data_IF_864453554103
#
_entry.id   IF_864453554103
#
_cell.length_a   1.000
_cell.length_b   1.000
_cell.length_c   1.000
_cell.angle_alpha   90.00
_cell.angle_beta   90.00
_cell.angle_gamma   90.00
#
_symmetry.space_group_name_H-M   'P 1'
#
loop_
_entity.id
_entity.type
_entity.pdbx_description
1 polymer ?
#
# COMPACT_ATOMS: atom_id res chain seq x y z
N UNK A 1 -44.18 5.36 -18.79
CA UNK A 1 -42.86 4.96 -18.91
C UNK A 1 -42.23 4.99 -17.12
N UNK A 2 -41.53 4.05 -16.47
CA UNK A 2 -41.18 4.08 -15.08
C UNK A 2 -40.10 5.40 -14.85
N UNK A 3 -40.42 5.90 -13.80
CA UNK A 3 -39.40 7.15 -13.78
C UNK A 3 -38.17 6.49 -12.72
N UNK A 4 -36.96 7.59 -13.07
CA UNK A 4 -35.80 6.76 -12.64
C UNK A 4 -36.33 6.16 -10.73
N UNK A 5 -37.14 7.51 -9.76
CA UNK A 5 -37.33 7.04 -8.82
C UNK A 5 -37.73 5.63 -8.67
N UNK A 6 -38.49 4.87 -9.68
CA UNK A 6 -39.03 3.91 -9.17
C UNK A 6 -37.87 2.90 -9.61
N UNK A 7 -36.56 3.20 -9.84
CA UNK A 7 -35.26 2.04 -9.29
C UNK A 7 -34.26 2.94 -8.36
N UNK A 8 -35.02 3.68 -7.40
CA UNK A 8 -33.84 3.64 -6.49
C UNK A 8 -34.64 2.71 -5.12
N UNK A 9 -33.57 2.06 -4.80
CA UNK A 9 -33.39 1.42 -3.37
C UNK A 9 -33.65 2.50 -2.48
N UNK A 10 -34.04 2.16 -1.42
CA UNK A 10 -34.07 3.46 -0.44
C UNK A 10 -33.12 2.34 0.52
N UNK A 11 -31.60 2.28 0.34
CA UNK A 11 -30.56 1.91 1.47
C UNK A 11 -31.06 2.68 3.02
N UNK A 12 -31.70 2.39 3.34
CA UNK A 12 -31.91 2.86 4.79
C UNK A 12 -30.27 2.24 5.33
N UNK A 13 -29.35 3.68 5.96
CA UNK A 13 -28.07 3.04 6.42
C UNK A 13 -28.01 2.27 7.66
N UNK A 14 -27.48 0.93 7.99
CA UNK A 14 -27.31 0.09 9.01
C UNK A 14 -27.37 0.83 10.37
N UNK A 15 -28.23 0.30 11.19
CA UNK A 15 -28.03 0.99 12.47
C UNK A 15 -27.41 1.20 13.43
N UNK A 16 -25.97 1.95 12.53
CA UNK A 16 -24.76 2.17 13.08
C UNK A 16 -24.86 3.10 14.11
N UNK A 17 -25.17 2.71 15.40
CA UNK A 17 -24.98 3.12 16.76
C UNK A 17 -23.04 3.68 16.50
N UNK A 18 -23.07 4.69 16.72
CA UNK A 18 -21.83 5.16 16.56
C UNK A 18 -21.10 5.34 17.74
N UNK A 19 -21.35 4.34 18.88
CA UNK A 19 -20.95 4.12 20.39
C UNK A 19 -19.68 3.10 20.34
N UNK A 20 -19.84 2.51 19.68
CA UNK A 20 -18.98 0.81 19.73
C UNK A 20 -17.60 1.68 18.99
N UNK A 21 -16.67 1.81 19.60
CA UNK A 21 -15.48 1.24 18.52
C UNK A 21 -15.38 0.13 18.14
N UNK A 22 -15.07 -0.45 16.85
CA UNK A 22 -15.25 -1.52 16.49
C UNK A 22 -14.35 -2.58 17.72
N UNK A 23 -14.82 -2.66 18.71
CA UNK A 23 -14.21 -3.56 19.54
C UNK A 23 -13.68 -4.76 18.84
N UNK A 24 -12.31 -4.75 18.31
CA UNK A 24 -11.75 -6.05 17.77
C UNK A 24 -11.35 -6.56 19.23
N UNK A 25 -11.69 -7.84 19.52
CA UNK A 25 -11.72 -8.21 20.55
C UNK A 25 -10.45 -9.08 20.27
N UNK A 26 -9.35 -8.28 21.07
CA UNK A 26 -8.13 -9.31 21.66
C UNK A 26 -7.00 -8.68 20.20
N UNK A 27 -7.17 -7.67 19.51
CA UNK A 27 -5.65 -7.27 19.15
C UNK A 27 -4.41 -7.62 19.77
N UNK A 28 -3.64 -8.53 19.49
CA UNK A 28 -2.35 -8.55 20.67
C UNK A 28 -1.47 -7.30 19.98
N UNK A 29 -0.60 -6.67 21.21
CA UNK A 29 -0.13 -5.51 21.08
C UNK A 29 1.66 -6.04 20.19
N UNK A 30 1.04 -6.65 18.81
CA UNK A 30 2.53 -7.29 18.36
C UNK A 30 3.15 -5.79 17.95
N UNK A 31 2.45 -4.49 17.67
CA UNK A 31 3.16 -3.47 17.22
C UNK A 31 3.21 -2.46 18.02
N UNK A 32 3.83 -2.63 19.62
CA UNK A 32 3.77 -2.01 20.88
C UNK A 32 5.19 -1.58 20.63
N UNK A 33 5.14 0.06 20.94
CA UNK A 33 6.25 1.06 20.76
C UNK A 33 7.03 1.31 19.69
N UNK A 34 6.66 0.32 18.58
CA UNK A 34 6.98 0.87 16.92
C UNK A 34 6.25 2.25 16.14
N UNK A 35 7.16 2.92 15.81
CA UNK A 35 6.52 4.12 15.07
C UNK A 35 6.65 4.00 13.57
N UNK A 36 5.62 3.79 13.47
CA UNK A 36 5.01 3.88 11.61
C UNK A 36 4.89 4.83 10.68
N UNK A 37 5.72 5.61 10.14
CA UNK A 37 5.80 6.63 9.28
C UNK A 37 4.98 6.68 7.95
N UNK A 38 3.69 6.98 7.72
CA UNK A 38 2.80 7.08 6.27
C UNK A 38 3.14 8.28 5.88
N UNK A 39 3.10 8.12 4.37
CA UNK A 39 2.90 9.17 3.30
C UNK A 39 1.70 9.58 3.52
N UNK A 40 1.29 10.64 3.20
CA UNK A 40 0.03 11.24 3.24
C UNK A 40 0.01 12.18 2.73
N UNK A 41 -0.76 12.34 1.40
CA UNK A 41 -0.82 13.65 0.46
C UNK A 41 -1.62 13.39 -0.36
N UNK A 42 -2.17 14.27 -1.50
CA UNK A 42 -2.30 14.15 -2.99
C UNK A 42 -2.14 12.74 -3.71
N UNK A 43 -0.84 12.69 -3.68
CA UNK A 43 0.12 11.41 -4.20
C UNK A 43 -0.31 10.34 -3.34
N UNK A 44 -0.66 10.34 -2.34
CA UNK A 44 -0.57 8.93 -1.49
C UNK A 44 -1.99 9.21 -0.58
N UNK A 45 -2.82 9.04 -1.31
CA UNK A 45 -4.24 9.51 -1.06
C UNK A 45 -5.49 8.30 -0.53
N UNK A 46 -4.37 7.13 -1.24
CA UNK A 46 -5.39 5.83 -0.92
C UNK A 46 -4.93 5.14 0.26
N UNK A 47 -5.91 5.72 1.44
CA UNK A 47 -5.20 5.40 3.30
C UNK A 47 -6.95 4.92 3.92
N UNK A 48 -7.18 3.41 3.89
CA UNK A 48 -8.83 3.19 4.50
C UNK A 48 -8.37 3.45 6.38
N UNK A 49 -9.33 4.45 6.80
CA UNK A 49 -9.31 5.02 7.90
C UNK A 49 -9.11 3.37 9.11
N UNK A 50 -9.85 1.95 8.54
CA UNK A 50 -9.96 0.69 9.64
C UNK A 50 -8.48 0.64 8.65
N UNK A 51 -7.46 0.67 8.26
CA UNK A 51 -6.60 0.34 8.09
C UNK A 51 -5.44 0.47 9.28
N UNK A 52 -5.45 2.42 9.49
CA UNK A 52 -5.03 3.17 10.58
C UNK A 52 -5.15 2.65 11.72
N UNK A 53 -6.57 2.38 11.85
CA UNK A 53 -7.48 2.04 13.50
C UNK A 53 -6.57 0.66 13.73
N UNK A 54 -6.44 -0.79 12.76
CA UNK A 54 -6.04 -1.83 13.22
C UNK A 54 -4.34 -1.64 13.42
N UNK A 55 -3.82 -0.47 13.02
CA UNK A 55 -2.41 -0.52 13.73
C UNK A 55 -2.09 0.48 14.79
N UNK A 56 -3.46 1.01 15.44
CA UNK A 56 -2.93 1.46 16.33
C UNK A 56 -3.71 0.27 17.41
N UNK A 57 -4.73 -0.72 17.25
CA UNK A 57 -5.25 -1.45 18.02
C UNK A 57 -4.09 -2.22 18.66
N UNK A 58 -2.89 -2.83 17.75
CA UNK A 58 -1.70 -3.35 17.71
C UNK A 58 -0.92 -2.54 18.64
N UNK A 59 -1.18 -1.44 19.09
CA UNK A 59 -0.02 -0.37 19.72
C UNK A 59 0.71 0.31 18.94
N UNK A 60 0.61 0.29 17.66
CA UNK A 60 1.64 1.41 16.96
C UNK A 60 1.35 2.66 16.78
N UNK A 61 2.29 3.66 16.94
CA UNK A 61 2.22 5.07 17.05
C UNK A 61 2.18 5.39 15.20
N UNK A 62 1.40 6.18 15.03
CA UNK A 62 1.41 6.03 13.72
C UNK A 62 2.38 8.02 13.42
N UNK A 63 2.74 7.96 12.78
CA UNK A 63 3.20 9.57 12.35
C UNK A 63 3.39 9.58 10.70
N UNK A 64 2.54 10.85 10.09
CA UNK A 64 2.25 11.00 8.72
C UNK A 64 3.35 12.51 8.41
N UNK A 65 3.67 12.20 7.13
CA UNK A 65 4.42 12.69 6.39
C UNK A 65 4.03 13.40 4.92
N UNK A 66 4.00 14.35 4.63
CA UNK A 66 4.04 15.04 3.55
C UNK A 66 4.85 15.26 1.90
N UNK A 67 5.03 13.85 1.40
CA UNK A 67 6.27 13.81 0.52
C UNK A 67 6.10 15.37 -0.24
N UNK A 68 5.00 15.66 -0.87
CA UNK A 68 4.67 16.53 -1.95
C UNK A 68 5.34 18.03 -0.89
N UNK A 69 4.56 18.58 0.31
CA UNK A 69 5.32 19.41 0.99
C UNK A 69 6.81 19.78 1.23
N UNK A 70 7.67 18.41 0.80
CA UNK A 70 9.06 18.15 0.79
C UNK A 70 9.62 17.95 2.58
N UNK A 71 8.75 16.90 2.77
CA UNK A 71 9.05 16.64 4.49
C UNK A 71 10.28 15.84 4.09
N UNK A 72 11.05 15.57 4.89
CA UNK A 72 11.86 14.39 5.08
C UNK A 72 11.27 13.60 5.82
N UNK A 73 12.00 12.09 6.20
CA UNK A 73 11.28 10.94 6.25
C UNK A 73 11.52 11.12 8.23
N UNK A 74 10.22 10.87 8.99
CA UNK A 74 10.36 11.14 10.08
C UNK A 74 11.00 9.78 10.92
N UNK A 75 11.13 10.10 11.95
CA UNK A 75 12.18 9.27 12.67
C UNK A 75 11.24 7.75 13.02
N UNK A 76 11.63 6.76 12.06
CA UNK A 76 10.44 5.31 12.48
C UNK A 76 11.22 3.68 12.60
N UNK A 77 10.65 3.19 12.86
CA UNK A 77 10.86 1.71 12.76
C UNK A 77 9.96 1.15 11.48
N UNK A 78 9.49 1.59 10.82
CA UNK A 78 8.96 1.22 9.76
C UNK A 78 7.89 2.27 8.87
N UNK A 79 8.22 1.74 7.60
CA UNK A 79 7.46 2.98 6.55
C UNK A 79 6.35 2.15 5.81
N UNK A 80 4.79 2.62 5.55
CA UNK A 80 4.07 2.76 4.60
C UNK A 80 4.27 3.87 4.12
N UNK A 81 3.82 3.14 2.57
CA UNK A 81 3.47 3.91 1.31
C UNK A 81 2.83 3.58 0.88
N UNK A 82 1.37 4.30 1.14
CA UNK A 82 0.16 3.69 0.05
C UNK A 82 0.09 4.21 -1.20
N UNK A 83 -1.16 3.60 -1.67
CA UNK A 83 -1.03 3.79 -3.01
C UNK A 83 -2.02 5.25 -3.24
N UNK A 84 -2.33 6.08 -4.25
CA UNK A 84 -2.44 7.08 -4.93
C UNK A 84 -2.05 7.20 -5.91
N UNK A 85 -1.79 8.29 -6.81
CA UNK A 85 -1.50 9.05 -8.10
C UNK A 85 -0.10 9.48 -8.18
N UNK A 86 0.64 8.95 -7.81
CA UNK A 86 2.55 9.94 -7.63
C UNK A 86 2.76 10.29 -9.08
N UNK A 87 2.09 9.35 -9.91
CA UNK A 87 2.50 9.78 -11.39
C UNK A 87 2.22 11.33 -11.71
N UNK A 88 1.07 11.65 -11.43
CA UNK A 88 0.42 13.03 -11.18
C UNK A 88 1.83 14.18 -10.76
N UNK A 89 2.44 13.88 -9.61
CA UNK A 89 3.47 14.44 -9.08
C UNK A 89 4.82 13.89 -8.98
N UNK A 90 5.03 13.45 -10.18
CA UNK A 90 6.46 12.93 -10.27
C UNK A 90 7.39 14.07 -10.16
N UNK A 91 7.59 15.14 -11.00
CA UNK A 91 8.51 16.29 -11.14
C UNK A 91 8.46 16.61 -9.13
N UNK A 92 7.43 16.58 -8.70
CA UNK A 92 7.73 17.01 -6.91
C UNK A 92 8.09 15.88 -6.01
N UNK A 93 7.63 15.03 -6.71
CA UNK A 93 8.11 13.92 -5.79
C UNK A 93 10.18 13.38 -6.12
N UNK A 94 9.99 13.63 -6.91
CA UNK A 94 11.83 13.52 -7.72
C UNK A 94 12.73 14.67 -7.08
N UNK A 95 12.03 15.80 -7.37
CA UNK A 95 12.72 16.94 -6.49
C UNK A 95 12.97 17.26 -4.74
N UNK A 96 11.99 16.29 -4.31
CA UNK A 96 12.36 15.95 -2.85
C UNK A 96 13.43 14.93 -2.39
N UNK A 97 15.11 15.36 -2.60
CA UNK A 97 15.99 14.20 -2.68
C UNK A 97 16.15 13.99 -0.92
N UNK A 98 16.03 14.80 -0.20
CA UNK A 98 15.79 14.55 1.27
C UNK A 98 15.40 13.61 1.42
N UNK A 99 13.67 13.02 1.15
CA UNK A 99 12.92 12.02 1.26
C UNK A 99 13.74 11.01 0.65
N UNK A 100 14.21 11.01 -0.34
CA UNK A 100 14.86 10.13 -0.91
C UNK A 100 15.86 9.10 -0.48
N UNK A 101 16.82 10.17 -0.03
CA UNK A 101 18.15 9.99 0.70
C UNK A 101 17.48 9.39 2.24
N UNK A 102 16.49 9.89 2.75
CA UNK A 102 16.32 8.95 4.27
C UNK A 102 15.29 8.00 3.81
N UNK A 103 14.37 7.67 2.77
CA UNK A 103 14.00 6.21 2.63
C UNK A 103 15.44 5.25 2.36
N UNK A 104 16.18 6.07 1.53
CA UNK A 104 17.33 5.05 1.30
C UNK A 104 17.57 4.21 2.28
N UNK A 105 18.23 5.30 3.24
CA UNK A 105 19.34 4.92 5.04
C UNK A 105 18.28 4.09 5.95
N UNK A 106 16.90 4.24 5.39
CA UNK A 106 15.39 3.30 6.29
C UNK A 106 15.80 2.22 5.36
N UNK A 107 16.23 1.91 4.37
CA UNK A 107 16.27 0.47 4.01
C UNK A 107 17.95 -0.08 3.87
N UNK A 108 18.56 0.92 4.09
CA UNK A 108 19.87 0.40 3.89
C UNK A 108 20.10 -0.65 5.68
N UNK A 109 19.26 0.22 6.22
CA UNK A 109 19.34 -0.30 7.94
C UNK A 109 18.42 -1.39 8.22
N UNK A 110 17.90 -2.26 7.03
CA UNK A 110 17.16 -3.57 7.25
C UNK A 110 15.92 -3.11 7.59
N UNK A 111 15.33 -1.77 7.61
CA UNK A 111 13.85 -1.52 8.17
C UNK A 111 12.90 -1.67 7.27
N UNK A 112 11.98 -2.32 7.72
CA UNK A 112 10.51 -2.51 6.60
C UNK A 112 9.75 -1.40 6.06
N UNK A 113 9.29 -1.56 4.62
CA UNK A 113 8.80 -1.07 3.84
C UNK A 113 7.89 -1.92 3.49
N UNK A 114 6.53 -1.42 3.23
CA UNK A 114 5.24 -1.88 2.74
C UNK A 114 4.72 -0.82 1.90
N UNK A 115 4.88 -0.68 0.36
CA UNK A 115 4.42 0.06 -0.52
C UNK A 115 3.30 -0.28 -1.29
N UNK A 116 2.19 0.09 -1.15
CA UNK A 116 0.98 -0.16 -2.29
C UNK A 116 1.22 0.11 -3.37
N UNK A 117 0.65 -0.51 -4.68
CA UNK A 117 0.59 0.40 -5.77
C UNK A 117 1.21 1.49 -5.75
N UNK A 118 0.50 3.06 -6.04
CA UNK A 118 0.91 4.34 -6.23
C UNK A 118 2.34 4.47 -5.27
N UNK A 119 2.23 3.96 -4.23
CA UNK A 119 3.89 3.45 -3.47
C UNK A 119 4.93 3.04 -3.88
N UNK A 120 4.83 1.77 -4.86
CA UNK A 120 5.72 1.27 -4.98
C UNK A 120 5.98 1.91 -6.24
N UNK A 121 5.22 2.35 -7.03
CA UNK A 121 5.74 3.68 -8.47
C UNK A 121 6.41 4.39 -7.92
N UNK A 122 6.36 5.10 -6.89
CA UNK A 122 6.95 6.31 -6.43
C UNK A 122 8.60 5.59 -5.87
N UNK A 123 8.82 4.80 -5.58
CA UNK A 123 10.16 3.72 -5.34
C UNK A 123 10.31 2.93 -6.80
N UNK A 124 9.93 3.19 -7.65
CA UNK A 124 10.32 2.63 -9.23
C UNK A 124 11.95 3.94 -9.85
N UNK A 125 12.20 3.59 -10.49
CA UNK A 125 13.32 4.41 -11.50
C UNK A 125 12.70 5.42 -12.06
N UNK A 126 11.34 5.26 -12.46
CA UNK A 126 10.39 6.33 -13.31
C UNK A 126 8.99 5.83 -13.77
N UNK A 127 8.44 6.58 -14.34
CA UNK A 127 7.19 6.12 -15.01
C UNK A 127 6.88 6.70 -16.39
N UNK A 128 6.70 6.24 -17.27
CA UNK A 128 6.43 6.56 -19.27
C UNK A 128 5.02 7.13 -19.02
N UNK A 129 4.32 8.31 -19.35
CA UNK A 129 3.59 8.53 -19.49
C UNK A 129 2.82 7.87 -20.69
N UNK A 130 1.33 8.08 -21.41
CA UNK A 130 0.96 7.80 -22.41
C UNK A 130 1.01 8.56 -23.44
N UNK A 131 1.83 9.89 -23.48
CA UNK A 131 2.59 9.82 -24.19
C UNK A 131 3.88 9.94 -25.00
N UNK A 132 4.74 8.73 -24.25
CA UNK A 132 5.64 8.52 -24.18
C UNK A 132 6.83 9.04 -23.10
N UNK A 133 6.57 10.12 -22.97
CA UNK A 133 7.29 10.90 -21.86
C UNK A 133 7.48 9.56 -20.41
N UNK A 134 8.87 9.76 -20.36
CA UNK A 134 9.53 9.26 -18.98
C UNK A 134 9.81 10.38 -18.20
N UNK A 135 9.02 10.30 -16.46
CA UNK A 135 9.35 11.47 -15.67
C UNK A 135 10.28 10.43 -14.59
N UNK A 136 11.08 10.90 -14.38
CA UNK A 136 12.24 10.31 -13.19
C UNK A 136 11.44 9.99 -11.79
N UNK A 137 11.03 9.00 -11.36
CA UNK A 137 10.62 8.77 -9.60
C UNK A 137 11.56 8.59 -8.67
N UNK A 138 11.87 8.04 -7.52
CA UNK A 138 12.80 8.24 -6.13
C UNK A 138 13.68 6.98 -6.60
N UNK A 139 13.65 5.95 -7.79
CA UNK A 139 14.87 5.25 -8.13
C UNK A 139 15.56 4.02 -7.01
N UNK A 140 14.68 4.25 -5.85
CA UNK A 140 15.21 2.94 -5.11
C UNK A 140 14.97 1.63 -5.12
N UNK A 141 13.81 1.16 -6.45
CA UNK A 141 13.22 -0.22 -6.87
C UNK A 141 13.95 -0.39 -8.04
N UNK A 142 14.87 -0.99 -8.59
CA UNK A 142 14.92 -1.33 -10.24
C UNK A 142 13.38 -1.51 -10.93
N UNK A 143 13.21 -0.92 -11.93
CA UNK A 143 11.75 -0.78 -12.84
C UNK A 143 11.35 0.02 -13.59
N UNK A 144 10.72 0.36 -14.33
CA UNK A 144 9.82 1.44 -15.26
C UNK A 144 8.34 1.05 -15.02
N UNK A 145 7.91 2.02 -14.51
CA UNK A 145 6.16 1.82 -14.73
C UNK A 145 5.69 2.65 -15.84
N UNK A 146 5.06 2.09 -17.04
CA UNK A 146 4.61 2.25 -18.12
C UNK A 146 2.77 2.69 -17.83
N UNK A 147 2.53 3.35 -17.86
CA UNK A 147 1.12 3.82 -17.76
C UNK A 147 0.49 3.32 -19.19
N UNK A 148 -0.82 2.95 -19.18
CA UNK A 148 -1.90 2.36 -19.78
C UNK A 148 -3.10 2.98 -20.09
N UNK A 149 -4.01 2.73 -21.31
CA UNK A 149 -4.90 3.59 -21.43
C UNK A 149 -6.11 2.49 -21.04
N UNK A 150 -5.83 1.04 -20.41
CA UNK A 150 -7.13 -0.11 -19.56
C UNK A 150 -6.44 -0.19 -18.51
N UNK A 151 -7.63 -0.51 -17.32
CA UNK A 151 -7.27 -1.10 -16.34
C UNK A 151 -6.24 -2.32 -16.51
N UNK A 152 -5.11 -2.34 -15.70
CA UNK A 152 -3.88 -3.48 -15.59
C UNK A 152 -4.37 -4.39 -14.85
N UNK A 153 -5.27 -4.02 -13.78
CA UNK A 153 -6.21 -4.85 -12.60
C UNK A 153 -7.10 -4.32 -12.18
N UNK A 154 -8.13 -5.05 -11.24
CA UNK A 154 -9.21 -4.48 -10.72
C UNK A 154 -10.13 -6.17 -10.31
N UNK A 155 -10.73 -5.86 -8.87
CA UNK A 155 -11.03 -6.23 -8.00
C UNK A 155 -10.18 -6.97 -6.80
N UNK A 156 -11.46 -7.60 -6.30
CA UNK A 156 -10.68 -8.48 -5.08
C UNK A 156 -10.08 -9.25 -5.03
N UNK A 157 -8.70 -9.30 -3.95
CA UNK A 157 -7.89 -10.30 -3.61
C UNK A 157 -6.76 -10.44 -2.55
N UNK A 158 -6.60 -11.60 -2.54
CA UNK A 158 -6.10 -11.86 -1.18
C UNK A 158 -4.58 -12.64 -1.75
N UNK A 159 -3.65 -12.02 -0.45
CA UNK A 159 -2.34 -12.06 -0.52
C UNK A 159 -1.61 -13.31 0.33
N UNK A 160 -1.37 -14.44 0.21
CA UNK A 160 -0.47 -15.13 1.05
C UNK A 160 0.67 -14.45 1.65
N UNK A 161 1.12 -14.15 2.53
CA UNK A 161 2.57 -13.67 3.67
C UNK A 161 3.21 -15.25 4.79
N UNK A 162 4.26 -15.01 4.62
CA UNK A 162 4.52 -16.28 5.73
C UNK A 162 4.06 -15.79 7.01
N UNK A 163 3.04 -14.64 7.41
CA UNK A 163 2.76 -14.48 8.16
C UNK A 163 0.90 -14.43 8.28
N UNK A 164 0.50 -15.16 7.09
CA UNK A 164 -0.54 -15.62 6.95
C UNK A 164 -1.56 -14.82 5.56
N UNK A 165 -3.28 -15.00 5.60
CA UNK A 165 -3.54 -15.05 4.27
C UNK A 165 -3.81 -13.49 4.62
N UNK A 166 -4.04 -12.55 3.73
CA UNK A 166 -4.29 -10.81 3.85
C UNK A 166 -5.15 -10.89 2.65
N UNK A 167 -6.23 -10.41 2.92
CA UNK A 167 -7.22 -9.49 1.89
C UNK A 167 -7.37 -7.99 1.38
N UNK A 168 -7.52 -7.79 0.43
CA UNK A 168 -7.35 -6.68 -0.21
C UNK A 168 -7.92 -6.76 -1.32
N UNK A 169 -7.70 -5.84 -2.41
CA UNK A 169 -8.00 -5.69 -3.69
C UNK A 169 -7.00 -4.87 -4.55
N UNK A 170 -7.25 -5.25 -5.93
CA UNK A 170 -6.12 -4.48 -7.07
C UNK A 170 -7.17 -3.11 -7.61
N UNK A 171 -6.26 -2.16 -8.25
CA UNK A 171 -7.26 -1.22 -9.00
C UNK A 171 -6.05 -0.25 -9.76
N UNK A 172 -5.60 -0.90 -10.44
CA UNK A 172 -4.55 0.19 -11.54
C UNK A 172 -4.68 0.69 -13.08
N UNK A 173 -3.99 1.20 -13.67
CA UNK A 173 -3.49 1.49 -15.28
C UNK A 173 -2.81 1.12 -15.79
N UNK A 174 -1.64 0.71 -14.93
CA UNK A 174 -0.05 0.93 -15.13
C UNK A 174 0.33 -0.79 -15.39
N UNK A 175 1.58 -0.88 -15.47
CA UNK A 175 2.32 -1.87 -15.68
C UNK A 175 3.49 -1.91 -15.82
N UNK A 176 4.19 -2.40 -14.95
CA UNK A 176 5.88 -2.45 -14.32
C UNK A 176 6.50 -3.53 -15.13
N UNK A 177 7.68 -2.98 -15.57
CA UNK A 177 8.75 -3.68 -15.93
C UNK A 177 9.37 -3.74 -15.10
N UNK A 178 10.29 -4.86 -15.08
CA UNK A 178 11.11 -5.20 -13.49
C UNK A 178 12.17 -6.19 -13.94
N UNK A 179 13.40 -6.28 -13.38
CA UNK A 179 14.09 -7.05 -13.31
C UNK A 179 14.05 -8.31 -11.71
N UNK A 180 13.13 -7.07 -11.07
CA UNK A 180 12.91 -8.05 -10.15
C UNK A 180 12.32 -9.71 -9.72
N UNK A 181 13.18 -10.03 -9.02
CA UNK A 181 11.93 -11.72 -8.61
C UNK A 181 10.69 -11.48 -8.06
N UNK A 182 9.63 -12.16 -8.75
CA UNK A 182 8.62 -12.28 -8.19
C UNK A 182 8.39 -13.54 -7.04
N UNK A 183 8.49 -12.91 -5.50
CA UNK A 183 8.38 -13.23 -4.67
C UNK A 183 7.40 -14.23 -4.32
N UNK A 184 5.99 -13.47 -4.43
CA UNK A 184 4.42 -14.51 -4.38
C UNK A 184 3.99 -13.52 -5.28
N UNK A 185 2.51 -14.11 -5.55
CA UNK A 185 1.18 -13.68 -6.38
C UNK A 185 0.03 -13.44 -5.28
N UNK A 186 -0.64 -12.34 -5.50
CA UNK A 186 -2.19 -12.57 -5.29
C UNK A 186 -3.02 -13.62 -5.98
N UNK A 187 -3.86 -13.84 -5.35
CA UNK A 187 -4.93 -14.75 -6.48
C UNK A 187 -6.33 -13.84 -5.99
N UNK A 188 -7.58 -14.79 -6.53
CA UNK A 188 -9.12 -14.74 -6.52
C UNK A 188 -9.05 -14.64 -4.72
N UNK A 189 -10.09 -14.07 -4.22
CA UNK A 189 -10.65 -15.38 -3.13
C UNK A 189 -10.76 -16.28 -3.01
N UNK A 190 -10.63 -17.30 -2.88
CA UNK A 190 -11.00 -18.94 -2.69
C UNK A 190 -9.95 -19.75 -3.59
N UNK A 191 -9.51 -18.74 -4.35
CA UNK A 191 -8.63 -19.70 -5.59
C UNK A 191 -7.34 -19.49 -5.24
N UNK A 192 -6.55 -20.71 -5.94
CA UNK A 192 -5.02 -21.16 -6.18
C UNK A 192 -3.98 -19.46 -6.47
N UNK A 193 -2.95 -19.47 -5.76
CA UNK A 193 -2.44 -18.62 -6.69
C UNK A 193 -1.69 -19.15 -8.00
N UNK A 194 -1.22 -18.67 -8.98
CA UNK A 194 -0.93 -19.09 -10.01
C UNK A 194 0.08 -18.40 -10.75
N UNK A 195 1.14 -18.97 -11.06
CA UNK A 195 2.55 -18.36 -11.18
C UNK A 195 2.57 -16.71 -12.43
N UNK A 196 1.47 -16.79 -13.42
CA UNK A 196 1.10 -15.92 -14.25
C UNK A 196 0.09 -14.86 -14.31
N UNK A 197 -0.66 -15.09 -12.84
CA UNK A 197 -1.95 -14.23 -13.14
C UNK A 197 -2.07 -13.75 -11.50
N UNK A 198 -2.57 -12.54 -10.93
CA UNK A 198 -2.42 -12.21 -9.96
C UNK A 198 -0.98 -10.70 -9.61
N UNK A 199 -1.56 -9.91 -9.02
CA UNK A 199 -0.94 -9.39 -8.98
C UNK A 199 0.73 -9.51 -8.04
N UNK A 200 2.01 -9.49 -7.88
CA UNK A 200 3.22 -9.43 -8.16
C UNK A 200 3.44 -9.29 -6.95
N UNK A 201 3.95 -9.85 -5.41
CA UNK A 201 4.52 -8.96 -4.29
C UNK A 201 6.29 -9.55 -4.85
N UNK A 202 6.85 -8.32 -4.83
CA UNK A 202 8.45 -7.93 -4.96
C UNK A 202 8.94 -7.82 -3.41
N UNK A 203 10.39 -8.98 -3.10
CA UNK A 203 11.08 -8.30 -2.63
C UNK A 203 12.26 -7.87 -2.62
N UNK A 204 12.24 -6.83 -2.59
CA UNK A 204 14.06 -5.74 -2.32
C UNK A 204 14.21 -5.18 -1.34
N UNK A 205 15.44 -6.70 -0.74
CA UNK A 205 16.04 -5.73 0.97
C UNK A 205 14.99 -5.84 1.90
N UNK A 206 14.54 -4.95 2.22
CA UNK A 206 13.82 -4.49 4.04
C UNK A 206 12.30 -4.05 3.03
N UNK A 207 12.20 -3.83 1.49
CA UNK A 207 11.45 -3.27 1.23
C UNK A 207 10.16 -4.31 0.46
N UNK A 208 8.68 -4.19 0.96
CA UNK A 208 7.65 -5.32 0.35
C UNK A 208 7.21 -4.30 -0.63
N UNK A 209 6.97 -4.54 -2.18
CA UNK A 209 6.17 -3.49 -2.88
C UNK A 209 4.89 -4.70 -3.65
N UNK A 210 3.92 -4.27 -3.69
CA UNK A 210 2.84 -4.67 -5.00
C UNK A 210 1.53 -3.58 -5.24
N UNK A 211 0.98 -4.40 -6.20
CA UNK A 211 0.21 -3.24 -6.90
C UNK A 211 -0.98 -3.59 -5.50
N UNK A 212 -1.12 -4.77 -4.97
CA UNK A 212 -1.92 -5.31 -4.04
C UNK A 212 -2.55 -4.00 -2.83
N UNK A 213 -3.41 -3.89 -2.44
CA UNK A 213 -4.11 -2.45 -2.28
C UNK A 213 -4.52 -3.69 -0.35
N UNK A 214 -3.55 -3.19 0.18
CA UNK A 214 -4.23 -4.57 1.27
C UNK A 214 -5.75 -4.16 2.45
N UNK A 215 -6.20 -4.75 3.21
CA UNK A 215 -7.50 -4.46 4.04
C UNK A 215 -6.78 -5.28 5.18
N UNK A 216 -6.33 -4.34 6.00
CA UNK A 216 -5.49 -4.96 7.25
C UNK A 216 -6.38 -5.63 8.18
N UNK A 217 -7.94 -5.37 8.72
CA UNK A 217 -8.55 -5.54 9.05
C UNK A 217 -8.95 -7.58 9.12
N UNK A 218 -8.45 -8.06 7.53
CA UNK A 218 -8.46 -8.88 7.39
C UNK A 218 -7.46 -9.70 8.04
N UNK A 219 -6.53 -9.30 9.01
CA UNK A 219 -5.97 -10.67 9.42
C UNK A 219 -4.55 -9.48 10.35
N UNK A 220 -4.88 -8.72 11.38
CA UNK A 220 -3.84 -7.98 11.89
C UNK A 220 -2.61 -8.93 12.07
N UNK A 221 -2.16 -10.33 12.29
CA UNK A 221 -0.91 -10.20 12.80
C UNK A 221 0.12 -10.56 11.56
N UNK A 222 -0.87 -11.00 10.05
CA UNK A 222 -0.41 -10.83 8.92
C UNK A 222 0.32 -9.93 8.19
N UNK A 223 -0.31 -8.54 9.06
CA UNK A 223 0.23 -7.03 8.94
C UNK A 223 0.93 -6.15 9.90
N UNK A 224 1.28 -7.03 11.36
CA UNK A 224 2.03 -6.83 11.97
C UNK A 224 3.71 -7.60 11.44
N UNK A 225 3.27 -8.70 10.69
CA UNK A 225 4.83 -9.12 9.73
C UNK A 225 4.90 -8.02 8.92
N UNK A 226 4.56 -7.16 8.13
CA UNK A 226 4.57 -6.58 6.95
C UNK A 226 5.41 -5.55 7.68
N UNK A 227 5.15 -4.85 9.33
CA UNK A 227 5.55 -4.12 9.99
C UNK A 227 6.80 -4.27 10.55
N UNK A 228 7.09 -5.59 10.17
CA UNK A 228 8.49 -5.84 11.17
C UNK A 228 8.69 -6.71 12.75
N UNK A 229 6.87 -7.01 12.74
CA UNK A 229 6.65 -7.75 14.25
C UNK A 229 7.12 -9.38 13.86
N UNK A 230 7.89 -9.43 14.80
CA UNK A 230 7.81 -11.25 15.25
C UNK A 230 6.55 -12.12 15.59
N UNK A 231 5.60 -12.64 14.51
CA UNK A 231 4.87 -13.44 15.20
C UNK A 231 5.27 -15.07 14.93
N UNK A 232 4.63 -15.43 16.52
CA UNK A 232 5.13 -16.60 17.02
C UNK A 232 3.38 -17.28 16.52
N UNK A 233 4.02 -18.33 15.38
CA UNK A 233 3.02 -19.26 14.81
C UNK A 233 2.04 -19.93 16.21
#
# INVERSE_FOLDING_TARGET
EPSWQDWCVDFAPPDISTDSPIDQPNAQPWLAGRRIAIARDAAFSFIYPANLDCLRSMGAELCFFSPLEGDALPPCDALWLPGGYPELHAQALHANQVLRAGIGEHVAQGKPVWAECGGMLALCEGVTGLDGNIQAMWGLLPGQVIMQNRLGGLGMQQLVLDTGLLRGHTFHYTRLETTMQVHTRSSRPGAAVQPDRGEALYVHGSVRASYFHAWFPSNPAAVAGLFGATIQA
#
